data_IF_717738537812
#
_entry.id   IF_717738537812
#
_cell.length_a   1.000
_cell.length_b   1.000
_cell.length_c   1.000
_cell.angle_alpha   90.00
_cell.angle_beta   90.00
_cell.angle_gamma   90.00
#
_symmetry.space_group_name_H-M   'P 1'
#
loop_
_entity.id
_entity.type
_entity.pdbx_description
1 polymer ?
#
# COMPACT_ATOMS: atom_id res chain seq x y z
N UNK A 1 47.62 -30.11 -1.13
CA UNK A 1 46.83 -29.43 -0.09
C UNK A 1 45.64 -28.56 -0.90
N UNK A 2 44.47 -28.76 -1.01
CA UNK A 2 43.36 -27.86 -2.27
C UNK A 2 42.75 -27.05 -1.40
N UNK A 3 43.02 -26.09 -1.08
CA UNK A 3 42.16 -24.69 -0.40
C UNK A 3 40.81 -24.98 -0.97
N UNK A 4 40.05 -25.63 -0.38
CA UNK A 4 38.34 -24.68 -1.09
C UNK A 4 37.77 -23.39 -0.50
N UNK A 5 37.97 -22.94 -2.03
CA UNK A 5 36.94 -21.33 -1.86
C UNK A 5 35.42 -21.30 -1.62
N UNK A 6 35.43 -21.33 -0.50
CA UNK A 6 33.44 -20.75 0.26
C UNK A 6 33.42 -19.22 -0.82
N UNK A 7 32.70 -19.39 -1.74
CA UNK A 7 31.84 -18.54 -2.39
C UNK A 7 30.61 -18.27 -0.79
N UNK A 8 30.75 -16.99 -0.02
CA UNK A 8 29.68 -16.98 0.46
C UNK A 8 28.88 -16.11 -0.55
N UNK A 9 27.54 -16.53 -0.93
CA UNK A 9 27.06 -15.71 -1.68
C UNK A 9 26.13 -15.16 -0.67
N UNK A 10 26.29 -13.50 -0.70
CA UNK A 10 25.12 -12.57 0.17
C UNK A 10 23.74 -12.26 -0.68
N UNK A 11 22.96 -13.26 0.28
CA UNK A 11 21.70 -12.59 0.07
C UNK A 11 21.36 -11.14 0.11
N UNK A 12 21.24 -10.64 -1.15
CA UNK A 12 20.55 -9.10 -0.87
C UNK A 12 18.98 -8.92 -0.21
N UNK A 13 19.02 -8.38 0.88
CA UNK A 13 18.38 -8.03 1.48
C UNK A 13 17.16 -7.63 0.34
N UNK A 14 15.85 -7.95 0.62
CA UNK A 14 14.72 -7.24 -0.36
C UNK A 14 14.52 -5.40 0.33
N UNK A 15 14.63 -5.17 -0.72
CA UNK A 15 14.08 -3.56 -0.33
C UNK A 15 13.06 -3.49 0.49
N UNK A 16 13.39 -2.95 1.21
CA UNK A 16 12.25 -2.07 2.68
C UNK A 16 11.59 -0.62 1.71
N UNK A 17 10.64 -0.98 1.28
CA UNK A 17 9.59 -0.21 0.22
C UNK A 17 8.91 1.17 1.75
N UNK A 18 9.55 1.94 1.86
CA UNK A 18 9.36 3.25 3.33
C UNK A 18 7.89 3.87 2.58
N UNK A 19 6.90 4.02 3.34
CA UNK A 19 6.33 5.11 3.07
C UNK A 19 6.96 6.68 2.50
N UNK A 20 6.49 7.41 1.68
CA UNK A 20 7.15 8.74 1.14
C UNK A 20 7.33 9.75 2.14
N UNK A 21 8.02 10.97 2.03
CA UNK A 21 7.95 11.54 3.56
C UNK A 21 7.08 12.71 3.20
N UNK A 22 6.54 13.12 2.13
CA UNK A 22 6.02 14.12 1.53
C UNK A 22 4.07 13.39 0.72
N UNK A 23 3.58 13.08 1.73
CA UNK A 23 2.82 12.55 1.53
C UNK A 23 1.28 13.09 1.12
N UNK A 24 1.22 14.75 1.20
CA UNK A 24 0.23 15.41 0.86
C UNK A 24 0.44 15.87 -0.24
N UNK A 25 1.60 16.19 -0.86
CA UNK A 25 2.21 16.35 -1.74
C UNK A 25 2.29 15.41 -3.22
N UNK A 26 2.42 14.09 -2.76
CA UNK A 26 2.10 12.90 -3.86
C UNK A 26 0.37 12.56 -3.87
N UNK A 27 -0.20 12.61 -2.76
CA UNK A 27 -1.70 12.75 -2.87
C UNK A 27 -2.26 13.46 -3.94
N UNK A 28 -1.76 14.97 -3.97
CA UNK A 28 -2.15 15.98 -5.34
C UNK A 28 -1.97 15.58 -6.23
N UNK A 29 -0.51 15.20 -6.44
CA UNK A 29 0.16 14.63 -7.89
C UNK A 29 -0.49 13.45 -7.97
N UNK A 30 -1.53 12.58 -6.84
CA UNK A 30 -2.20 11.32 -7.80
C UNK A 30 -3.24 11.57 -8.07
N UNK A 31 -3.77 12.96 -8.25
CA UNK A 31 -5.23 13.79 -8.44
C UNK A 31 -6.21 13.68 -7.62
N UNK A 32 -5.58 13.62 -6.41
CA UNK A 32 -6.40 13.18 -5.38
C UNK A 32 -6.49 14.45 -3.97
N UNK A 33 -7.55 14.89 -3.68
CA UNK A 33 -7.58 16.31 -2.31
C UNK A 33 -7.52 15.67 -1.41
N UNK A 34 -6.33 16.08 -0.81
CA UNK A 34 -5.93 15.39 0.60
C UNK A 34 -7.08 16.33 1.73
N UNK A 35 -7.00 15.68 2.73
CA UNK A 35 -8.52 16.24 3.52
C UNK A 35 -7.91 16.53 5.12
N UNK A 36 -8.66 16.37 6.33
CA UNK A 36 -8.37 17.22 7.60
C UNK A 36 -8.26 15.61 8.45
N UNK A 37 -9.17 15.01 8.10
CA UNK A 37 -9.60 13.53 8.79
C UNK A 37 -10.40 12.66 7.92
N UNK A 38 -10.52 11.43 8.07
CA UNK A 38 -11.34 10.14 7.47
C UNK A 38 -13.03 10.61 7.09
N UNK A 39 -13.80 10.31 6.07
CA UNK A 39 -14.81 10.51 6.00
C UNK A 39 -15.57 8.99 5.98
N UNK A 40 -16.98 9.18 6.23
CA UNK A 40 -17.61 7.90 7.00
C UNK A 40 -18.92 7.36 5.32
N UNK A 41 -19.09 8.50 4.64
CA UNK A 41 -19.65 8.77 3.43
C UNK A 41 -19.57 7.44 2.45
N UNK A 42 -18.51 7.41 1.99
CA UNK A 42 -17.89 6.25 1.78
C UNK A 42 -16.31 6.02 1.95
N UNK A 43 -16.55 4.98 2.78
CA UNK A 43 -14.92 4.47 3.37
C UNK A 43 -14.91 2.57 2.95
N UNK A 44 -14.21 2.02 2.13
CA UNK A 44 -14.11 0.99 1.84
C UNK A 44 -12.61 0.56 2.01
N UNK A 45 -12.90 -0.71 2.03
CA UNK A 45 -11.08 -1.33 2.32
C UNK A 45 -10.89 -2.40 0.80
N UNK A 46 -9.46 -2.62 0.19
CA UNK A 46 -8.82 -3.14 -0.69
C UNK A 46 -8.00 -4.03 -0.07
N UNK A 47 -7.33 -4.54 -0.43
CA UNK A 47 -6.22 -5.40 0.05
C UNK A 47 -5.27 -5.69 -1.25
N UNK A 48 -3.73 -5.55 -0.51
CA UNK A 48 -2.92 -5.28 -1.96
C UNK A 48 -1.15 -6.31 -1.38
N UNK A 49 -1.46 -7.50 -1.97
CA UNK A 49 -0.18 -8.66 -1.75
C UNK A 49 0.78 -7.59 -2.48
N UNK A 50 1.74 -7.74 -2.41
CA UNK A 50 3.32 -7.59 -3.19
C UNK A 50 3.97 -8.44 -3.47
N UNK A 51 4.56 -9.13 -4.26
CA UNK A 51 5.57 -10.19 -4.52
C UNK A 51 6.89 -10.42 -5.29
N UNK A 52 7.43 -10.29 -4.59
CA UNK A 52 9.36 -10.31 -5.49
C UNK A 52 9.63 -11.53 -5.47
N UNK A 53 10.13 -12.37 -6.45
CA UNK A 53 10.61 -13.46 -6.32
C UNK A 53 10.06 -14.25 -5.96
N UNK A 54 8.75 -14.77 -5.53
CA UNK A 54 7.92 -15.70 -4.65
C UNK A 54 7.66 -15.19 -3.68
N UNK A 55 8.61 -14.07 -2.83
CA UNK A 55 8.37 -13.90 -1.01
C UNK A 55 7.75 -12.62 -1.31
N UNK A 56 6.55 -12.22 -0.32
CA UNK A 56 5.82 -11.37 -0.10
C UNK A 56 6.47 -9.82 0.56
N UNK A 57 6.52 -8.84 -0.18
CA UNK A 57 6.86 -7.43 0.94
C UNK A 57 5.64 -6.84 1.57
N UNK A 58 6.13 -6.44 2.35
CA UNK A 58 5.28 -5.64 3.16
C UNK A 58 4.85 -4.16 2.33
N UNK A 59 3.38 -4.09 2.23
CA UNK A 59 2.87 -2.39 1.89
C UNK A 59 3.23 -1.29 3.36
N UNK A 60 4.18 -0.44 3.52
CA UNK A 60 4.12 0.24 4.59
C UNK A 60 2.73 0.73 5.01
N UNK A 61 2.61 0.43 6.75
CA UNK A 61 2.10 1.91 7.22
C UNK A 61 1.73 3.50 6.75
N UNK A 62 1.04 4.20 6.73
CA UNK A 62 1.30 5.52 6.71
C UNK A 62 1.29 6.24 5.10
N UNK A 63 1.04 5.19 4.58
CA UNK A 63 1.14 5.56 3.11
C UNK A 63 0.03 6.59 2.69
N UNK A 64 0.02 8.39 2.52
CA UNK A 64 -0.61 9.45 2.20
C UNK A 64 -1.40 9.80 3.63
N UNK A 65 -0.76 9.58 4.95
CA UNK A 65 -0.84 9.91 6.29
C UNK A 65 0.54 11.06 6.24
N UNK A 66 0.29 12.04 6.90
CA UNK A 66 1.32 13.06 7.89
C UNK A 66 1.68 12.55 9.17
N UNK A 67 2.20 11.42 9.06
CA UNK A 67 2.28 10.78 10.50
C UNK A 67 3.23 11.36 11.41
N UNK A 68 4.03 13.12 11.31
CA UNK A 68 4.15 13.75 11.77
C UNK A 68 3.03 14.88 12.68
N UNK A 69 2.15 15.09 12.13
CA UNK A 69 1.11 15.73 12.43
C UNK A 69 0.71 15.20 14.16
N UNK A 70 0.44 16.32 15.20
CA UNK A 70 0.08 15.82 16.42
C UNK A 70 -1.66 15.22 16.39
N UNK A 71 -2.32 15.49 15.67
CA UNK A 71 -3.64 15.06 15.67
C UNK A 71 -3.59 13.61 15.02
N UNK A 72 -2.55 12.99 14.39
CA UNK A 72 -2.37 11.81 13.82
C UNK A 72 -1.43 10.99 14.60
N UNK A 73 -2.95 9.84 15.53
CA UNK A 73 -2.50 9.23 16.48
C UNK A 73 -1.60 7.56 16.10
N UNK A 74 -0.73 7.76 16.61
CA UNK A 74 0.36 5.67 16.48
C UNK A 74 -0.48 4.80 17.52
N UNK A 75 -0.51 4.34 17.11
CA UNK A 75 -0.99 2.79 17.47
C UNK A 75 0.04 1.55 17.29
N UNK A 76 0.57 0.66 18.40
CA UNK A 76 1.13 -0.38 18.18
C UNK A 76 -0.11 -1.52 18.34
N UNK A 77 0.42 -2.19 16.68
CA UNK A 77 -0.45 -3.93 16.94
C UNK A 77 -0.18 -4.32 18.01
N UNK A 78 -1.27 -4.88 18.82
CA UNK A 78 -0.94 -6.40 20.34
C UNK A 78 -0.77 -7.26 19.26
N UNK A 79 -1.04 -8.05 18.42
CA UNK A 79 -0.90 -8.92 17.49
C UNK A 79 0.51 -9.53 17.20
N UNK A 80 0.99 -8.47 16.74
CA UNK A 80 2.63 -8.49 15.93
C UNK A 80 3.92 -7.23 16.37
N UNK A 81 3.27 -6.30 17.05
CA UNK A 81 3.71 -5.07 17.83
C UNK A 81 4.15 -3.94 15.99
N UNK A 82 3.52 -4.56 14.99
CA UNK A 82 3.65 -3.48 13.92
C UNK A 82 2.97 -2.07 14.29
N UNK A 83 3.48 -0.66 13.49
CA UNK A 83 3.30 0.13 14.51
C UNK A 83 1.88 0.75 12.71
N UNK A 84 1.03 1.39 13.49
CA UNK A 84 -0.55 1.71 12.83
C UNK A 84 -0.77 3.39 13.20
N UNK A 85 -0.87 4.11 11.88
CA UNK A 85 -0.81 5.46 12.05
C UNK A 85 -2.93 6.11 11.69
N UNK A 86 -3.38 6.87 11.97
CA UNK A 86 -4.68 6.80 11.88
C UNK A 86 -5.36 7.45 13.31
N UNK A 87 -6.83 7.90 13.73
CA UNK A 87 -7.76 7.86 14.48
C UNK A 87 -7.48 9.63 14.51
N UNK A 88 -7.73 10.16 13.70
CA UNK A 88 -7.73 11.54 13.58
C UNK A 88 -9.06 12.19 14.54
N UNK A 89 -8.56 12.91 15.50
CA UNK A 89 -9.59 13.53 15.94
C UNK A 89 -8.82 13.93 17.40
N UNK A 90 -8.83 15.52 17.36
CA UNK A 90 -9.94 16.49 16.86
C UNK A 90 -9.44 16.05 14.83
N UNK A 91 -10.35 16.87 13.93
CA UNK A 91 -9.40 17.30 12.63
C UNK A 91 -8.18 17.79 12.37
N UNK A 92 -7.59 17.96 11.85
CA UNK A 92 -6.02 18.01 11.65
C UNK A 92 -5.99 19.77 11.25
N UNK A 93 -5.58 21.28 11.89
CA UNK A 93 -5.83 22.19 11.24
C UNK A 93 -5.49 22.59 10.21
N UNK A 94 -4.43 21.67 9.36
CA UNK A 94 -4.37 21.82 7.70
C UNK A 94 -4.62 20.32 7.43
N UNK A 95 -4.65 19.79 6.18
CA UNK A 95 -4.92 18.58 5.56
C UNK A 95 -3.62 17.96 5.74
N UNK A 96 -3.97 16.29 6.74
CA UNK A 96 -2.86 15.59 6.80
C UNK A 96 -3.01 14.22 6.52
N UNK A 97 -4.27 13.83 5.92
CA UNK A 97 -4.70 12.08 5.07
C UNK A 97 -5.34 12.57 3.59
N UNK A 98 -5.00 11.05 2.82
CA UNK A 98 -5.16 11.30 2.03
C UNK A 98 -6.37 10.74 1.64
N UNK A 99 -7.45 10.46 0.90
CA UNK A 99 -8.20 9.86 0.90
C UNK A 99 -8.12 8.31 0.41
N UNK A 100 -7.03 7.85 0.01
CA UNK A 100 -6.30 6.47 -0.47
C UNK A 100 -5.18 6.54 0.32
N UNK A 101 -5.26 5.75 1.21
CA UNK A 101 -4.26 5.62 2.54
C UNK A 101 -3.91 4.22 3.03
N UNK A 102 -2.97 3.96 3.82
CA UNK A 102 -2.68 2.57 5.04
C UNK A 102 -2.30 3.41 6.27
N UNK A 103 -3.66 2.51 6.75
CA UNK A 103 -3.33 2.51 8.37
C UNK A 103 -2.13 1.79 8.93
N UNK A 104 -1.94 0.45 8.50
CA UNK A 104 -0.54 -0.50 9.49
C UNK A 104 -0.23 -0.81 7.58
N UNK A 105 0.86 -2.11 7.77
CA UNK A 105 2.02 -2.40 7.25
C UNK A 105 1.34 -3.91 6.35
N UNK A 106 -0.45 -4.25 6.51
CA UNK A 106 -0.74 -5.63 6.21
C UNK A 106 -1.37 -5.37 4.83
N UNK A 107 -1.30 -4.35 4.03
CA UNK A 107 -1.56 -4.03 2.60
C UNK A 107 -2.91 -3.42 2.37
N UNK A 108 -3.57 -3.06 3.95
CA UNK A 108 -5.20 -2.96 3.59
C UNK A 108 -5.06 -1.55 3.19
N UNK A 109 -5.57 -1.19 1.99
CA UNK A 109 -5.65 0.13 1.48
C UNK A 109 -7.08 1.06 1.47
N UNK A 110 -7.28 1.38 2.01
CA UNK A 110 -8.64 3.11 2.72
C UNK A 110 -8.82 3.15 1.65
N UNK A 111 -10.17 3.48 0.97
CA UNK A 111 -10.46 4.54 -0.60
C UNK A 111 -11.90 4.91 0.84
N UNK A 112 -11.86 6.48 0.60
CA UNK A 112 -12.18 7.51 0.78
C UNK A 112 -13.00 7.99 -0.17
N UNK A 113 -14.57 8.24 -0.27
CA UNK A 113 -14.58 9.65 -1.05
C UNK A 113 -16.55 10.44 -0.37
N UNK A 114 -16.62 11.78 -0.79
CA UNK A 114 -18.02 12.48 -0.65
C UNK A 114 -18.75 11.57 -1.63
N UNK A 115 -18.53 10.94 -3.01
CA UNK A 115 -20.06 10.44 -3.70
C UNK A 115 -19.39 8.77 -4.10
N UNK A 116 -19.78 8.48 -4.82
CA UNK A 116 -19.64 6.45 -5.80
C UNK A 116 -18.57 7.00 -6.40
N UNK A 117 -17.57 7.44 -5.96
CA UNK A 117 -15.95 7.51 -6.73
C UNK A 117 -14.87 6.91 -6.28
N UNK A 118 -14.75 5.31 -7.01
CA UNK A 118 -13.74 4.45 -6.27
C UNK A 118 -11.99 5.13 -6.73
N UNK A 119 -11.31 5.67 -5.86
CA UNK A 119 -9.52 5.44 -6.37
C UNK A 119 -9.38 4.38 -7.24
N UNK A 120 -8.18 4.36 -7.32
CA UNK A 120 -7.26 3.72 -8.32
C UNK A 120 -6.13 3.07 -7.87
N UNK A 121 -5.89 2.10 -8.22
CA UNK A 121 -4.50 1.19 -7.73
C UNK A 121 -3.54 2.59 -8.43
N UNK A 122 -3.56 2.68 -9.72
CA UNK A 122 -2.73 3.69 -10.32
C UNK A 122 -2.04 5.16 -9.62
N UNK A 123 -3.35 5.58 -8.67
CA UNK A 123 -3.11 6.73 -7.66
C UNK A 123 -2.51 6.21 -6.11
N UNK A 124 -2.45 4.94 -5.67
CA UNK A 124 -1.99 4.64 -4.62
C UNK A 124 -0.28 4.83 -4.99
N UNK A 125 -0.09 3.68 -6.58
CA UNK A 125 1.57 4.05 -6.46
C UNK A 125 1.67 5.40 -6.82
N UNK A 126 1.33 6.05 -7.45
CA UNK A 126 1.70 7.88 -7.07
C UNK A 126 1.57 8.68 -5.77
N UNK A 127 0.87 7.77 -5.12
CA UNK A 127 0.96 8.57 -3.86
C UNK A 127 2.20 7.49 -2.77
N UNK A 128 2.24 6.76 -3.24
CA UNK A 128 3.48 6.00 -2.49
C UNK A 128 4.71 6.16 -3.14
N UNK A 129 4.52 7.49 -4.22
CA UNK A 129 5.87 7.63 -4.76
C UNK A 129 6.92 6.23 -5.25
N UNK A 130 6.26 5.15 -5.87
CA UNK A 130 7.19 3.90 -6.43
C UNK A 130 6.01 4.04 -7.68
N UNK A 131 7.19 3.43 -8.66
CA UNK A 131 6.12 2.97 -9.94
C UNK A 131 6.07 1.45 -10.18
N UNK A 132 4.72 1.41 -10.75
CA UNK A 132 4.46 -0.67 -10.59
C UNK A 132 5.50 -0.78 -11.98
N UNK A 133 6.26 -1.61 -11.70
CA UNK A 133 6.90 -2.47 -12.62
C UNK A 133 6.28 -2.94 -13.93
N UNK A 134 7.28 -2.56 -14.92
CA UNK A 134 6.26 -2.77 -16.45
C UNK A 134 6.31 -4.17 -16.47
N UNK A 135 6.82 -5.27 -15.99
CA UNK A 135 6.79 -6.49 -15.94
C UNK A 135 5.66 -7.32 -14.74
N UNK A 136 5.46 -6.38 -13.83
CA UNK A 136 4.57 -7.35 -13.10
C UNK A 136 3.26 -7.80 -13.35
N UNK A 137 2.96 -8.55 -12.93
CA UNK A 137 1.87 -9.59 -13.29
C UNK A 137 1.07 -9.58 -12.37
N UNK A 138 -0.09 -8.79 -12.42
CA UNK A 138 -1.23 -8.07 -11.51
C UNK A 138 -2.54 -8.91 -11.74
N UNK A 139 -2.98 -9.48 -10.47
CA UNK A 139 -4.07 -10.28 -10.29
C UNK A 139 -4.81 -9.49 -9.73
N UNK A 140 -5.96 -9.45 -9.87
CA UNK A 140 -7.56 -9.10 -9.05
C UNK A 140 -8.13 -10.57 -8.41
N UNK A 141 -8.57 -10.66 -7.57
CA UNK A 141 -9.60 -11.71 -7.35
C UNK A 141 -8.83 -13.59 -7.86
N UNK A 142 -7.42 -13.44 -7.96
CA UNK A 142 -6.91 -14.26 -8.09
C UNK A 142 -6.89 -14.27 -9.61
N UNK A 143 -7.47 -13.49 -10.46
CA UNK A 143 -7.69 -13.93 -11.34
C UNK A 143 -6.25 -12.62 -12.64
N UNK A 144 -5.65 -13.09 -13.22
CA UNK A 144 -4.45 -12.11 -14.05
C UNK A 144 -5.14 -11.10 -14.69
N UNK A 145 -4.67 -9.95 -14.59
CA UNK A 145 -5.36 -8.80 -14.91
C UNK A 145 -4.23 -8.45 -16.52
N UNK A 146 -4.96 -8.31 -18.07
CA UNK A 146 -4.20 -7.60 -18.63
C UNK A 146 -3.88 -6.51 -19.46
N UNK A 147 -5.31 -5.78 -19.18
CA UNK A 147 -5.88 -4.31 -18.95
C UNK A 147 -4.30 -3.55 -18.02
N UNK A 148 -4.60 -2.27 -18.58
CA UNK A 148 -4.10 -1.80 -17.87
C UNK A 148 -3.74 -1.57 -16.21
N UNK A 149 -3.32 -2.22 -15.13
CA UNK A 149 -3.15 -2.16 -14.00
C UNK A 149 -3.34 -1.09 -12.78
N UNK A 150 -3.15 0.13 -13.73
CA UNK A 150 -3.14 1.51 -12.62
C UNK A 150 -4.58 1.57 -13.26
N UNK A 151 -5.44 1.41 -13.92
CA UNK A 151 -6.92 1.56 -13.83
C UNK A 151 -7.94 0.79 -13.08
N UNK A 152 -7.15 -0.22 -11.99
CA UNK A 152 -7.81 -1.35 -11.51
C UNK A 152 -8.67 -0.33 -10.39
N UNK A 153 -10.03 -0.28 -10.10
CA UNK A 153 -10.92 0.04 -8.81
C UNK A 153 -10.80 -0.29 -7.58
N UNK A 154 -10.38 0.49 -6.71
CA UNK A 154 -9.83 -0.21 -5.09
C UNK A 154 -11.26 -0.35 -4.69
N UNK A 155 -12.61 -0.99 -4.91
CA UNK A 155 -13.54 -1.50 -4.17
C UNK A 155 -13.33 -1.89 -2.89
N UNK A 156 -15.05 -2.23 -2.31
CA UNK A 156 -14.97 -3.02 -1.42
C UNK A 156 -14.41 -4.13 -1.21
N UNK A 157 -13.90 -4.96 -0.72
CA UNK A 157 -13.39 -6.33 -0.07
C UNK A 157 -12.40 -6.87 -1.77
N UNK A 158 -11.83 -6.45 -2.90
CA UNK A 158 -11.03 -6.67 -3.85
C UNK A 158 -9.78 -6.87 -3.11
N UNK A 159 -9.26 -7.71 -3.52
CA UNK A 159 -7.97 -8.47 -3.35
C UNK A 159 -7.11 -8.12 -4.69
N UNK A 160 -5.98 -7.81 -4.49
CA UNK A 160 -4.78 -7.21 -5.70
C UNK A 160 -3.55 -8.16 -5.40
N UNK A 161 -2.89 -9.25 -6.08
CA UNK A 161 -1.39 -9.61 -5.79
C UNK A 161 -0.88 -8.73 -7.19
N UNK A 162 0.31 -7.99 -6.59
CA UNK A 162 1.23 -7.96 -7.63
C UNK A 162 2.10 -9.11 -7.58
N UNK A 163 2.99 -9.14 -8.84
CA UNK A 163 4.21 -10.28 -8.78
C UNK A 163 5.28 -10.34 -10.06
N UNK A 164 6.22 -9.64 -8.88
CA UNK A 164 7.25 -9.61 -10.03
C UNK A 164 8.70 -10.35 -10.05
N UNK A 165 8.74 -11.18 -10.81
CA UNK A 165 9.74 -12.38 -11.24
C UNK A 165 8.79 -13.41 -10.81
N UNK A 166 9.44 -14.49 -10.07
CA UNK A 166 9.12 -15.88 -9.64
C UNK A 166 7.47 -15.47 -9.50
N UNK A 167 6.38 -16.91 -9.12
CA UNK A 167 5.84 -16.62 -9.10
C UNK A 167 5.18 -17.07 -7.38
N UNK A 168 4.81 -16.45 -6.22
CA UNK A 168 4.28 -17.43 -5.32
C UNK A 168 3.90 -18.89 -5.47
N UNK A 169 3.95 -19.60 -4.25
CA UNK A 169 3.40 -20.50 -4.57
C UNK A 169 1.60 -20.67 -4.81
N UNK A 170 1.11 -19.31 -3.88
CA UNK A 170 -0.63 -19.50 -4.45
C UNK A 170 -0.76 -17.57 -4.83
N UNK A 171 -1.52 -17.37 -5.59
CA UNK A 171 -1.92 -16.37 -5.92
C UNK A 171 -3.34 -15.67 -4.84
N UNK A 172 -3.26 -14.76 -3.99
CA UNK A 172 -3.61 -14.62 -3.34
C UNK A 172 -5.76 -14.04 -4.31
N UNK A 173 -6.88 -14.91 -3.76
CA UNK A 173 -7.96 -14.60 -4.49
C UNK A 173 -9.20 -13.89 -3.63
N UNK A 174 -8.92 -13.83 -2.43
CA UNK A 174 -10.13 -13.36 -1.17
C UNK A 174 -9.57 -12.19 -0.32
N UNK A 175 -10.09 -11.35 0.22
CA UNK A 175 -9.35 -9.89 0.85
C UNK A 175 -9.47 -11.23 2.58
N UNK A 176 -8.56 -10.59 3.26
CA UNK A 176 -8.10 -11.33 4.70
C UNK A 176 -9.32 -11.42 5.72
#
# INVERSE_FOLDING_TARGET
>A
MIRAAVLLAIAAAAPVWAAPPNPMQLTRKAGLTPETHEFVFLHVHSHLDVFINGKKVLVPAGIGIDIHNKAVRKFTNPQDGSTGYGGISPPCSKVCISPLHTHFDDGILHTEARKNQFNRLGQFFTEWGRKLPAEAKVYVDGKRVKADPRAIQLKDKREIAIVVGKAPTHIPAKFP
#
